data_IF_181443606254
#
_entry.id   IF_181443606254
#
_cell.length_a   1.000
_cell.length_b   1.000
_cell.length_c   1.000
_cell.angle_alpha   90.00
_cell.angle_beta   90.00
_cell.angle_gamma   90.00
#
_symmetry.space_group_name_H-M   'P 1'
#
loop_
_entity.id
_entity.type
_entity.pdbx_description
1 polymer ?
#
# COMPACT_ATOMS: atom_id res chain seq x y z
N UNK A 1 21.12 1.59 -4.26
CA UNK A 1 20.30 0.93 -3.38
C UNK A 1 19.83 1.92 -2.46
N UNK A 2 18.10 1.90 -2.50
CA UNK A 2 16.94 2.47 -1.89
C UNK A 2 16.47 1.91 -0.84
N UNK A 3 16.02 2.65 0.38
CA UNK A 3 15.26 2.03 2.07
C UNK A 3 13.99 2.20 1.49
N UNK A 4 13.25 0.95 1.28
CA UNK A 4 11.87 1.82 1.25
C UNK A 4 10.84 0.64 2.32
N UNK A 5 10.84 1.70 3.04
CA UNK A 5 9.73 1.10 4.21
C UNK A 5 8.23 1.21 3.57
N UNK A 6 7.41 -0.23 3.86
CA UNK A 6 6.25 -0.55 3.44
C UNK A 6 5.88 -1.46 4.99
N UNK A 7 4.52 -0.81 4.96
CA UNK A 7 3.49 -1.20 6.15
C UNK A 7 1.92 -1.41 6.02
N UNK A 8 1.47 -1.85 6.95
CA UNK A 8 0.35 -2.23 6.22
C UNK A 8 -0.52 -2.56 7.59
N UNK A 9 -1.93 -2.27 7.87
CA UNK A 9 -2.27 -2.63 9.34
C UNK A 9 -4.20 -2.84 8.11
N UNK A 10 -4.66 -3.83 9.07
CA UNK A 10 -6.52 -4.12 8.80
C UNK A 10 -7.10 -4.45 9.75
N UNK A 11 -8.40 -4.02 10.02
CA UNK A 11 -9.29 -4.79 10.98
C UNK A 11 -10.50 -5.59 10.16
N UNK A 12 -10.34 -7.10 10.41
CA UNK A 12 -11.10 -7.73 9.61
C UNK A 12 -12.51 -8.58 10.42
N UNK A 13 -13.76 -7.47 9.85
CA UNK A 13 -14.94 -7.74 9.90
C UNK A 13 -16.16 -8.76 8.85
N UNK A 14 -15.52 -10.19 9.12
CA UNK A 14 -16.07 -10.96 8.71
C UNK A 14 -15.55 -11.46 7.17
N UNK A 15 -15.94 -11.07 5.62
CA UNK A 15 -15.19 -10.84 4.77
C UNK A 15 -14.74 -9.95 4.24
N UNK A 16 -14.40 -8.80 5.04
CA UNK A 16 -13.73 -7.26 4.68
C UNK A 16 -12.65 -6.66 5.43
N UNK A 17 -11.66 -6.69 5.11
CA UNK A 17 -10.75 -5.96 5.84
C UNK A 17 -10.89 -4.71 5.16
N UNK A 18 -10.83 -3.69 6.58
CA UNK A 18 -10.69 -1.90 5.96
C UNK A 18 -9.70 -1.63 7.18
N UNK A 19 -8.19 -0.90 6.27
CA UNK A 19 -7.03 -0.60 7.15
C UNK A 19 -6.42 0.61 5.99
N UNK A 20 -5.06 1.03 6.77
CA UNK A 20 -4.06 1.91 6.30
C UNK A 20 -2.84 0.91 5.68
N UNK A 21 -2.11 1.48 4.94
CA UNK A 21 -1.32 1.27 4.31
C UNK A 21 -0.06 2.53 3.56
N UNK A 22 1.01 1.83 3.67
CA UNK A 22 2.28 3.29 4.23
C UNK A 22 3.12 2.30 3.29
N UNK A 23 3.29 3.51 2.37
CA UNK A 23 4.72 3.32 1.16
C UNK A 23 5.79 4.89 1.35
N UNK A 24 7.17 4.41 1.34
CA UNK A 24 8.39 5.29 1.89
C UNK A 24 9.10 5.05 0.78
N UNK A 25 9.80 5.75 0.24
CA UNK A 25 11.61 5.67 -0.06
C UNK A 25 11.67 7.01 0.44
N UNK A 26 13.32 6.40 1.49
CA UNK A 26 14.04 7.24 2.00
C UNK A 26 15.33 7.74 1.43
N UNK A 27 15.68 7.20 0.04
CA UNK A 27 16.97 7.13 -0.56
C UNK A 27 17.70 5.53 -0.05
N UNK A 28 19.33 6.27 -0.03
CA UNK A 28 20.24 5.39 0.03
C UNK A 28 20.45 5.62 1.59
N UNK A 29 20.40 4.31 2.12
CA UNK A 29 20.26 3.94 3.73
C UNK A 29 21.92 4.92 4.05
N UNK A 30 22.57 5.44 3.42
CA UNK A 30 24.27 5.58 4.02
C UNK A 30 24.19 7.30 3.95
N UNK A 31 23.18 7.63 3.03
CA UNK A 31 23.24 9.18 2.52
C UNK A 31 21.34 9.54 2.25
N UNK A 32 20.54 10.03 3.52
CA UNK A 32 19.20 9.76 3.19
C UNK A 32 18.92 11.16 2.30
N UNK A 33 17.78 11.09 1.17
CA UNK A 33 16.96 12.46 1.01
C UNK A 33 16.60 13.40 1.92
N UNK A 34 17.10 14.75 1.78
CA UNK A 34 16.04 15.57 2.55
C UNK A 34 14.33 14.87 2.68
N UNK A 35 13.96 15.63 4.02
CA UNK A 35 12.68 14.75 3.99
C UNK A 35 11.76 15.10 2.44
N UNK A 36 11.71 16.22 2.64
CA UNK A 36 10.80 16.91 0.86
C UNK A 36 11.02 16.17 -0.11
N UNK A 37 12.22 15.54 -0.30
CA UNK A 37 12.46 14.64 -1.50
C UNK A 37 12.74 12.80 -0.79
N UNK A 38 12.02 12.89 -0.23
CA UNK A 38 11.62 11.66 0.37
C UNK A 38 10.41 11.18 -0.01
N UNK A 39 10.10 9.89 -1.14
CA UNK A 39 8.62 9.37 -1.05
C UNK A 39 7.74 9.23 0.16
N UNK A 40 6.51 9.53 0.33
CA UNK A 40 5.55 9.28 1.19
C UNK A 40 4.34 9.00 0.80
N UNK A 41 3.73 8.00 0.70
CA UNK A 41 2.24 7.69 0.45
C UNK A 41 1.24 6.81 1.15
N UNK A 42 0.28 7.56 1.70
CA UNK A 42 -0.51 6.74 2.86
C UNK A 42 -2.05 6.44 2.41
N UNK A 43 -2.45 5.04 2.45
CA UNK A 43 -3.09 4.78 1.93
C UNK A 43 -4.65 4.87 2.83
N UNK A 44 -5.83 4.82 2.56
CA UNK A 44 -6.86 4.06 3.17
C UNK A 44 -7.49 2.95 1.65
N UNK A 45 -7.55 1.67 2.47
CA UNK A 45 -7.78 0.32 1.90
C UNK A 45 -8.94 -0.63 2.14
N UNK A 46 -9.39 -1.12 1.10
CA UNK A 46 -10.72 -2.23 1.75
C UNK A 46 -10.25 -3.58 1.15
N UNK A 47 -10.22 -4.57 1.94
CA UNK A 47 -10.06 -6.01 1.27
C UNK A 47 -11.23 -6.67 0.88
N UNK A 48 -11.60 -7.17 -0.01
CA UNK A 48 -12.87 -8.12 -0.22
C UNK A 48 -12.21 -9.94 -0.01
N UNK A 49 -12.71 -10.52 0.49
CA UNK A 49 -12.30 -11.91 0.61
C UNK A 49 -13.97 -12.21 0.07
N UNK A 50 -14.02 -12.46 -1.08
CA UNK A 50 -15.43 -12.95 -1.74
C UNK A 50 -15.19 -14.22 -1.73
N UNK A 51 -14.66 -15.03 -2.16
CA UNK A 51 -14.30 -16.74 -2.55
C UNK A 51 -12.82 -16.68 -2.15
N UNK A 52 -12.64 -18.09 -1.50
CA UNK A 52 -11.46 -18.45 -0.86
C UNK A 52 -10.07 -18.63 -2.35
N UNK A 53 -10.51 -18.36 -2.89
CA UNK A 53 -9.70 -17.64 -4.32
C UNK A 53 -9.26 -16.61 -5.46
N UNK A 54 -10.88 -15.46 -4.77
CA UNK A 54 -10.51 -14.41 -5.63
C UNK A 54 -10.15 -13.44 -4.42
N UNK A 55 -9.23 -12.27 -4.17
CA UNK A 55 -9.00 -11.31 -3.31
C UNK A 55 -9.32 -9.87 -4.26
N UNK A 56 -9.84 -8.85 -3.83
CA UNK A 56 -9.89 -7.67 -4.36
C UNK A 56 -9.45 -6.52 -2.85
N UNK A 57 -8.19 -5.56 -3.50
CA UNK A 57 -7.73 -4.89 -2.87
C UNK A 57 -7.69 -3.48 -3.57
N UNK A 58 -8.56 -2.81 -2.86
CA UNK A 58 -9.09 -1.73 -3.46
C UNK A 58 -8.43 -0.13 -2.33
N UNK A 59 -7.85 0.41 -2.95
CA UNK A 59 -6.91 1.62 -2.20
C UNK A 59 -7.06 2.99 -2.50
N UNK A 60 -7.53 4.24 -1.71
CA UNK A 60 -7.16 5.69 -2.19
C UNK A 60 -6.00 6.02 -1.54
N UNK A 61 -4.74 6.71 -2.14
CA UNK A 61 -3.70 7.17 -1.22
C UNK A 61 -3.39 8.78 -1.52
N UNK A 62 -2.70 9.11 -0.56
CA UNK A 62 -2.42 10.29 -0.74
C UNK A 62 -1.05 10.82 -0.23
N UNK A 63 -0.37 11.37 -1.25
CA UNK A 63 0.96 11.24 -1.00
C UNK A 63 0.91 13.19 -0.05
N UNK A 64 2.23 12.97 1.05
CA UNK A 64 2.91 13.24 2.07
C UNK A 64 3.94 14.34 1.68
N UNK A 65 4.06 14.55 0.53
CA UNK A 65 5.70 14.67 0.58
C UNK A 65 5.32 15.33 -0.96
N UNK A 66 6.08 16.42 -1.53
CA UNK A 66 5.64 16.96 -3.18
C UNK A 66 6.35 16.13 -4.22
N UNK A 67 7.02 15.05 -3.81
CA UNK A 67 7.79 13.86 -4.89
C UNK A 67 6.55 13.13 -4.59
N UNK A 68 5.72 12.82 -3.84
CA UNK A 68 4.47 11.85 -3.99
C UNK A 68 3.03 12.39 -4.83
N UNK A 69 2.78 11.25 -5.16
CA UNK A 69 1.38 11.40 -6.12
C UNK A 69 0.57 12.12 -5.25
N UNK A 70 -0.34 13.62 -5.32
CA UNK A 70 -1.34 14.35 -4.82
C UNK A 70 -2.38 13.16 -4.39
N UNK A 71 -2.94 12.45 -5.07
CA UNK A 71 -4.21 11.53 -4.98
C UNK A 71 -3.64 10.44 -6.50
N UNK A 72 -3.98 9.51 -5.43
CA UNK A 72 -3.77 8.12 -6.56
C UNK A 72 -4.87 6.92 -5.93
N UNK A 73 -5.12 6.13 -6.86
CA UNK A 73 -6.46 4.91 -6.64
C UNK A 73 -5.62 3.95 -7.36
N UNK A 74 -5.96 2.65 -6.43
CA UNK A 74 -5.45 1.22 -6.85
C UNK A 74 -6.39 0.48 -6.47
N UNK A 75 -6.53 -0.59 -7.03
CA UNK A 75 -6.81 -1.91 -7.56
C UNK A 75 -6.39 -2.73 -7.94
N UNK A 76 -6.24 -4.03 -6.80
CA UNK A 76 -5.80 -5.56 -6.77
C UNK A 76 -6.68 -6.69 -6.94
N UNK A 77 -6.48 -7.40 -8.18
CA UNK A 77 -7.27 -8.45 -8.02
C UNK A 77 -5.97 -9.74 -7.83
N UNK A 78 -6.64 -10.28 -6.59
CA UNK A 78 -5.61 -11.80 -6.59
C UNK A 78 -6.72 -13.29 -6.86
N UNK A 79 -6.02 -14.06 -7.44
CA UNK A 79 -6.31 -15.26 -8.03
C UNK A 79 -5.69 -16.40 -7.45
N UNK A 80 -5.88 -17.37 -6.39
CA UNK A 80 -5.37 -18.00 -5.97
C UNK A 80 -5.33 -19.66 -6.96
N UNK A 81 -4.20 -19.99 -7.41
CA UNK A 81 -3.98 -20.45 -8.34
C UNK A 81 -3.73 -21.83 -7.57
N UNK A 82 -3.96 -23.30 -7.20
CA UNK A 82 -4.12 -24.25 -6.63
C UNK A 82 -3.27 -25.54 -7.56
N UNK A 83 -1.75 -25.81 -7.93
CA UNK A 83 -0.91 -26.94 -8.59
C UNK A 83 -1.45 -28.05 -8.42
N UNK A 84 -1.63 -28.90 -8.87
CA UNK A 84 -1.64 -30.43 -8.16
C UNK A 84 -0.57 -31.11 -8.44
#
# INVERSE_FOLDING_TARGET
MNLRPIFKTYYLINKIAGGFEYYGNVGNPFNWESGSQQFHQLYGVIDLFVDPRLEFNLGIGRGLTNISDTWNIKLLLGWRIKWK
#
